data_IF_976326744843
#
_entry.id   IF_976326744843
#
_cell.length_a   1.000
_cell.length_b   1.000
_cell.length_c   1.000
_cell.angle_alpha   90.00
_cell.angle_beta   90.00
_cell.angle_gamma   90.00
#
_symmetry.space_group_name_H-M   'P 1'
#
loop_
_entity.id
_entity.type
_entity.pdbx_description
1 polymer ?
#
# COMPACT_ATOMS: atom_id res chain seq x y z
N UNK A 1 0.75 25.34 -5.10
CA UNK A 1 0.54 23.36 -4.98
C UNK A 1 1.32 23.25 -6.40
N UNK A 2 2.79 22.36 -6.22
CA UNK A 2 3.02 21.61 -7.32
C UNK A 2 2.15 20.95 -8.23
N UNK A 3 2.02 21.25 -9.18
CA UNK A 3 0.96 19.99 -9.79
C UNK A 3 1.66 18.80 -9.95
N UNK A 4 1.13 17.57 -9.20
CA UNK A 4 1.93 16.40 -9.19
C UNK A 4 1.22 15.59 -10.51
N UNK A 5 2.79 15.15 -11.15
CA UNK A 5 2.84 14.72 -12.48
C UNK A 5 1.89 13.53 -12.30
N UNK A 6 1.72 13.42 -13.42
CA UNK A 6 0.36 12.25 -13.57
C UNK A 6 1.07 11.11 -13.71
N UNK A 7 0.21 9.57 -13.02
CA UNK A 7 0.63 8.44 -12.53
C UNK A 7 0.83 7.53 -13.83
N UNK A 8 2.34 7.32 -13.61
CA UNK A 8 2.84 5.94 -14.96
C UNK A 8 2.11 4.63 -14.79
N UNK A 9 1.35 4.15 -14.74
CA UNK A 9 0.60 2.85 -14.86
C UNK A 9 0.91 1.73 -15.48
N UNK A 10 2.69 1.85 -15.07
CA UNK A 10 3.13 0.38 -15.59
C UNK A 10 2.69 -1.32 -15.03
N UNK A 11 2.73 -1.71 -15.45
CA UNK A 11 2.25 -3.31 -15.32
C UNK A 11 1.99 -3.68 -13.51
N UNK A 12 3.62 -3.59 -12.93
CA UNK A 12 4.05 -3.72 -11.79
C UNK A 12 2.89 -2.34 -10.59
N UNK A 13 3.26 -1.60 -11.12
CA UNK A 13 2.26 -0.57 -10.46
C UNK A 13 0.59 -0.62 -10.71
N UNK A 14 0.24 -0.96 -11.55
CA UNK A 14 -1.58 -1.30 -11.96
C UNK A 14 -1.78 -2.62 -11.07
N UNK A 15 -1.08 -3.84 -10.75
CA UNK A 15 -1.08 -4.58 -10.37
C UNK A 15 -1.16 -4.64 -9.11
N UNK A 16 -0.22 -3.85 -8.09
CA UNK A 16 0.08 -3.11 -6.85
C UNK A 16 -1.56 -2.20 -6.77
N UNK A 17 -1.92 -1.37 -7.35
CA UNK A 17 -2.96 -0.36 -7.26
C UNK A 17 -4.31 -1.25 -6.98
N UNK A 18 -4.47 -2.94 -7.81
CA UNK A 18 -5.63 -3.45 -8.26
C UNK A 18 -5.69 -4.17 -6.42
N UNK A 19 -4.02 -4.34 -5.86
CA UNK A 19 -4.31 -5.21 -4.39
C UNK A 19 -4.44 -4.37 -3.69
N UNK A 20 -4.29 -2.97 -3.68
CA UNK A 20 -4.19 -2.58 -2.77
C UNK A 20 -5.56 -2.08 -2.49
N UNK A 21 -6.81 -1.64 -3.41
CA UNK A 21 -7.96 -1.21 -3.88
C UNK A 21 -8.49 -2.80 -2.67
N UNK A 22 -7.91 -3.85 -3.40
CA UNK A 22 -8.53 -5.04 -2.84
C UNK A 22 -8.71 -5.53 -1.58
N UNK A 23 -7.32 -4.62 -1.10
CA UNK A 23 -7.21 -4.80 0.14
C UNK A 23 -7.43 -4.48 1.01
N UNK A 24 -7.87 -2.96 0.40
CA UNK A 24 -8.89 -1.95 1.65
C UNK A 24 -10.22 -2.22 1.85
N UNK A 25 -10.73 -2.40 0.44
CA UNK A 25 -12.52 -3.33 0.18
C UNK A 25 -12.29 -4.13 1.54
N UNK A 26 -11.65 -5.06 1.68
CA UNK A 26 -11.84 -6.13 2.16
C UNK A 26 -11.51 -5.91 4.25
N UNK A 27 -10.92 -4.87 4.25
CA UNK A 27 -10.65 -4.36 5.55
C UNK A 27 -11.83 -3.55 5.78
N UNK A 28 -11.97 -2.92 5.24
CA UNK A 28 -13.61 -2.22 5.17
C UNK A 28 -14.88 -2.81 5.23
N UNK A 29 -14.70 -4.11 4.72
CA UNK A 29 -16.02 -5.39 4.67
C UNK A 29 -16.08 -5.59 5.47
N UNK A 30 -14.65 -6.45 6.38
CA UNK A 30 -14.99 -7.00 7.30
C UNK A 30 -14.98 -5.60 8.70
N UNK A 31 -14.57 -5.06 9.03
CA UNK A 31 -14.57 -3.76 9.77
C UNK A 31 -16.67 -3.58 10.16
N UNK A 32 -16.94 -2.91 8.49
CA UNK A 32 -18.47 -3.09 8.49
C UNK A 32 -19.18 -3.97 9.05
N UNK A 33 -18.88 -5.29 8.48
CA UNK A 33 -19.35 -6.82 9.09
C UNK A 33 -19.28 -6.74 11.07
N UNK A 34 -18.09 -6.69 10.87
CA UNK A 34 -17.76 -6.85 12.60
C UNK A 34 -18.83 -5.86 13.57
N UNK A 35 -19.12 -4.54 13.11
CA UNK A 35 -19.78 -3.28 13.27
C UNK A 35 -21.14 -3.86 13.80
N UNK A 36 -21.79 -4.38 12.44
CA UNK A 36 -23.08 -4.73 11.65
C UNK A 36 -23.47 -5.79 12.83
N UNK A 37 -22.51 -6.95 12.82
CA UNK A 37 -22.85 -8.10 13.37
C UNK A 37 -22.84 -7.98 15.02
N UNK A 38 -22.00 -7.14 15.89
CA UNK A 38 -21.97 -6.21 16.97
C UNK A 38 -23.22 -5.85 17.38
N UNK A 39 -23.75 -4.98 16.23
CA UNK A 39 -25.11 -4.50 16.67
C UNK A 39 -26.48 -5.23 16.62
N UNK A 40 -26.19 -6.52 15.80
CA UNK A 40 -27.01 -7.61 15.92
C UNK A 40 -27.70 -8.31 16.89
N UNK A 41 -26.37 -8.57 17.23
CA UNK A 41 -26.13 -9.43 18.27
C UNK A 41 -26.64 -9.14 19.71
N UNK A 42 -26.56 -7.07 19.77
CA UNK A 42 -27.31 -6.49 20.78
C UNK A 42 -28.90 -6.65 21.34
N UNK A 43 -29.63 -7.67 19.94
CA UNK A 43 -31.03 -7.80 19.75
C UNK A 43 -30.87 -9.37 20.90
N UNK A 44 -30.19 -9.79 21.31
CA UNK A 44 -30.05 -11.08 21.73
C UNK A 44 -29.05 -10.88 23.23
N UNK A 45 -29.14 -9.78 23.53
CA UNK A 45 -28.16 -9.83 24.88
C UNK A 45 -29.36 -10.17 26.26
N UNK A 46 -28.72 -10.75 27.16
CA UNK A 46 -29.49 -11.54 28.33
C UNK A 46 -29.99 -13.07 27.70
N UNK A 47 -29.28 -13.56 26.27
CA UNK A 47 -30.12 -14.61 26.04
C UNK A 47 -28.80 -15.76 26.51
N UNK A 48 -28.91 -16.99 27.34
CA UNK A 48 -27.97 -17.83 27.56
C UNK A 48 -27.61 -18.84 26.74
N UNK A 49 -28.55 -18.94 25.41
CA UNK A 49 -28.39 -19.64 24.40
C UNK A 49 -27.00 -19.44 23.43
N UNK A 50 -26.34 -20.31 22.88
CA UNK A 50 -25.07 -20.33 22.68
C UNK A 50 -24.99 -20.06 21.10
N UNK A 51 -24.65 -19.11 20.15
CA UNK A 51 -24.51 -18.64 18.94
C UNK A 51 -25.08 -19.95 18.13
N UNK A 52 -23.98 -20.94 18.07
CA UNK A 52 -24.67 -21.99 17.46
C UNK A 52 -26.15 -22.97 17.02
N UNK A 53 -26.30 -22.33 18.45
CA UNK A 53 -28.04 -22.99 18.64
C UNK A 53 -29.33 -21.78 17.73
N UNK A 54 -28.39 -20.44 18.32
CA UNK A 54 -29.66 -19.67 17.70
C UNK A 54 -29.01 -19.32 16.08
N UNK A 55 -27.70 -19.38 15.71
CA UNK A 55 -26.97 -19.56 13.90
C UNK A 55 -26.50 -20.65 13.18
N UNK A 56 -27.57 -22.07 13.49
CA UNK A 56 -26.72 -22.95 13.08
C UNK A 56 -25.95 -23.13 11.72
N UNK A 57 -26.58 -22.40 10.84
CA UNK A 57 -26.55 -22.22 9.24
C UNK A 57 -25.07 -21.08 9.00
N UNK A 58 -25.09 -20.38 9.88
CA UNK A 58 -23.79 -19.50 9.82
C UNK A 58 -22.26 -21.05 10.02
N UNK A 59 -21.40 -20.40 8.86
CA UNK A 59 -20.54 -21.17 8.16
C UNK A 59 -19.30 -20.96 9.79
N UNK A 60 -18.97 -21.45 10.00
CA UNK A 60 -17.68 -21.49 11.17
C UNK A 60 -18.08 -21.16 12.65
N UNK A 61 -19.82 -21.21 12.75
CA UNK A 61 -20.05 -20.57 14.07
C UNK A 61 -19.78 -21.59 14.98
N UNK A 62 -20.09 -22.52 14.97
CA UNK A 62 -19.52 -23.54 16.15
C UNK A 62 -17.97 -23.12 16.51
N UNK A 63 -16.79 -22.41 16.14
CA UNK A 63 -15.72 -22.36 16.64
C UNK A 63 -16.23 -21.18 17.24
N UNK A 64 -16.72 -20.02 17.08
CA UNK A 64 -17.22 -19.42 17.65
C UNK A 64 -18.30 -19.65 18.52
N UNK A 65 -18.16 -20.24 20.04
CA UNK A 65 -19.21 -20.63 20.57
C UNK A 65 -19.56 -20.29 21.61
N UNK A 66 -20.07 -18.77 21.39
CA UNK A 66 -20.26 -17.51 23.14
C UNK A 66 -21.43 -17.61 23.05
N UNK A 67 -21.91 -16.87 24.04
CA UNK A 67 -23.16 -16.28 23.82
C UNK A 67 -22.97 -15.06 23.26
N UNK A 68 -24.37 -14.40 22.80
CA UNK A 68 -24.86 -13.22 22.38
C UNK A 68 -23.74 -12.20 22.78
N UNK A 69 -24.10 -11.81 24.26
CA UNK A 69 -23.42 -10.88 24.89
C UNK A 69 -21.52 -11.11 24.42
N UNK A 70 -21.09 -11.98 25.24
CA UNK A 70 -19.72 -12.10 25.08
C UNK A 70 -19.01 -11.93 23.42
N UNK A 71 -19.67 -12.99 22.78
CA UNK A 71 -19.54 -12.61 21.03
C UNK A 71 -20.16 -10.92 21.02
N UNK A 72 -20.60 -10.28 21.17
CA UNK A 72 -20.66 -8.68 21.03
C UNK A 72 -19.69 -8.09 21.58
N UNK A 73 -18.97 -8.37 23.27
CA UNK A 73 -17.73 -7.88 23.48
C UNK A 73 -16.70 -7.86 22.97
N UNK A 74 -16.63 -9.08 22.77
CA UNK A 74 -15.25 -9.54 20.88
C UNK A 74 -15.29 -8.93 20.34
N UNK A 75 -16.41 -8.34 19.48
CA UNK A 75 -16.18 -8.13 18.14
C UNK A 75 -16.46 -6.29 18.44
N UNK A 76 -16.95 -5.70 19.54
CA UNK A 76 -16.80 -4.27 20.02
C UNK A 76 -15.06 -3.99 19.78
N UNK A 77 -14.59 -4.69 20.65
CA UNK A 77 -12.92 -4.68 20.22
C UNK A 77 -12.75 -5.36 19.14
N UNK A 78 -12.99 -5.64 17.77
CA UNK A 78 -12.69 -6.39 16.67
C UNK A 78 -11.81 -4.67 15.69
N UNK A 79 -12.30 -3.65 16.14
CA UNK A 79 -11.87 -2.48 14.90
C UNK A 79 -9.98 -2.33 15.53
N UNK A 80 -9.59 -2.86 17.17
CA UNK A 80 -8.22 -2.53 17.41
C UNK A 80 -7.47 -3.72 16.78
N UNK A 81 -7.90 -4.82 16.66
CA UNK A 81 -7.81 -5.99 16.02
C UNK A 81 -7.07 -6.14 14.11
N UNK A 82 -8.21 -5.54 13.64
CA UNK A 82 -8.15 -5.06 12.30
C UNK A 82 -7.36 -4.00 12.28
N UNK A 83 -7.03 -2.73 12.89
CA UNK A 83 -6.25 -1.85 12.39
C UNK A 83 -5.34 -2.08 12.94
N UNK A 84 -4.71 -3.12 13.81
CA UNK A 84 -3.40 -3.70 13.85
C UNK A 84 -2.91 -4.66 12.43
N UNK A 85 -4.00 -5.61 12.40
CA UNK A 85 -3.82 -6.74 11.48
C UNK A 85 -3.62 -5.67 9.68
N UNK A 86 -4.24 -4.61 9.86
CA UNK A 86 -4.47 -3.89 8.48
C UNK A 86 -3.08 -2.93 8.20
N UNK A 87 -2.80 -2.59 9.09
CA UNK A 87 -1.31 -1.39 9.09
C UNK A 87 -0.08 -2.24 8.80
N UNK A 88 -0.01 -3.92 9.53
CA UNK A 88 0.44 -4.84 8.84
C UNK A 88 0.80 -5.06 7.16
N UNK A 89 -0.46 -5.48 7.03
CA UNK A 89 -0.87 -6.26 5.65
C UNK A 89 -0.48 -4.98 4.85
N UNK A 90 -1.00 -3.35 4.70
CA UNK A 90 -0.90 -2.67 4.44
C UNK A 90 0.74 -2.28 4.09
N UNK A 91 1.59 -2.17 4.67
CA UNK A 91 3.17 -1.90 4.69
C UNK A 91 3.36 -3.14 4.12
N UNK A 92 3.25 -4.53 4.25
CA UNK A 92 3.89 -4.97 3.45
C UNK A 92 3.41 -5.04 1.65
N UNK A 93 2.37 -4.79 1.50
CA UNK A 93 1.95 -4.20 -0.13
C UNK A 93 2.70 -3.31 -0.52
N UNK A 94 3.37 -2.46 0.48
CA UNK A 94 4.20 -0.63 0.23
C UNK A 94 5.59 -1.16 -0.38
N UNK A 95 6.14 -2.29 0.54
CA UNK A 95 7.41 -2.42 0.95
C UNK A 95 7.73 -3.43 -0.23
N UNK A 96 6.94 -4.33 -0.71
CA UNK A 96 6.76 -5.30 -2.06
C UNK A 96 6.60 -4.50 -3.32
N UNK A 97 5.55 -2.95 -3.67
CA UNK A 97 6.07 -1.96 -3.89
C UNK A 97 7.43 -1.60 -4.48
N UNK A 98 7.78 -0.97 -3.45
CA UNK A 98 9.31 -0.24 -3.10
C UNK A 98 10.58 -1.35 -3.86
N UNK A 99 10.27 -2.83 -3.46
CA UNK A 99 11.18 -3.91 -4.05
C UNK A 99 10.93 -3.67 -5.46
N UNK A 100 10.01 -3.74 -5.93
CA UNK A 100 9.54 -3.78 -7.36
C UNK A 100 10.41 -2.30 -8.22
N UNK A 101 10.31 -1.37 -7.74
CA UNK A 101 10.73 0.23 -7.96
C UNK A 101 12.02 0.25 -8.01
N UNK A 102 12.95 -0.45 -6.99
CA UNK A 102 14.13 -0.63 -6.82
C UNK A 102 14.94 -1.56 -7.65
N UNK A 103 14.33 -2.88 -8.27
CA UNK A 103 14.30 -3.57 -9.28
C UNK A 103 14.02 -3.04 -10.73
N UNK A 104 13.36 -2.03 -11.08
CA UNK A 104 13.53 -0.86 -12.27
C UNK A 104 14.52 -0.25 -12.13
N UNK A 105 14.47 0.51 -11.13
CA UNK A 105 16.04 1.18 -11.03
C UNK A 105 17.20 0.50 -11.47
N UNK A 106 17.62 -0.91 -10.95
CA UNK A 106 18.52 -1.62 -11.49
C UNK A 106 18.58 -2.01 -12.99
N UNK A 107 17.22 -2.55 -13.37
CA UNK A 107 17.60 -2.93 -14.38
C UNK A 107 18.02 -1.57 -15.48
N UNK A 108 17.54 -0.49 -15.17
CA UNK A 108 18.05 0.80 -15.85
C UNK A 108 19.31 1.25 -15.60
N UNK A 109 20.34 0.28 -14.81
CA UNK A 109 21.46 0.57 -14.26
C UNK A 109 21.62 1.72 -13.30
N UNK A 110 20.28 2.59 -12.93
CA UNK A 110 20.65 3.35 -11.73
C UNK A 110 21.47 3.17 -10.54
N UNK A 111 21.25 1.44 -9.88
CA UNK A 111 21.37 1.13 -8.97
C UNK A 111 21.97 -0.35 -9.06
N UNK A 112 22.71 -0.81 -8.04
CA UNK A 112 23.26 -2.10 -8.51
C UNK A 112 22.19 -3.50 -7.99
N UNK A 113 22.44 -4.08 -8.65
CA UNK A 113 21.16 -4.87 -8.38
C UNK A 113 21.44 -5.49 -7.03
N UNK A 114 22.37 -5.85 -6.68
CA UNK A 114 22.82 -6.50 -4.85
C UNK A 114 22.14 -5.56 -4.40
N UNK A 115 22.53 -4.31 -4.16
CA UNK A 115 21.69 -3.12 -3.39
C UNK A 115 20.21 -2.96 -3.46
N UNK A 116 19.90 -3.73 -4.97
CA UNK A 116 18.29 -3.46 -4.76
C UNK A 116 17.50 -4.34 -4.29
N UNK A 117 18.24 -5.89 -4.16
CA UNK A 117 17.62 -6.80 -3.66
C UNK A 117 18.01 -6.40 -1.88
N UNK A 118 18.97 -6.07 -1.57
CA UNK A 118 19.62 -6.30 -0.24
C UNK A 118 19.49 -5.10 0.77
N UNK A 119 18.34 -3.87 0.25
CA UNK A 119 18.32 -2.61 1.09
C UNK A 119 16.84 -3.41 1.91
N UNK A 120 16.88 -3.27 2.81
CA UNK A 120 16.02 -3.39 4.37
C UNK A 120 15.00 -2.41 3.79
N UNK A 121 13.68 -2.71 4.41
CA UNK A 121 12.51 -2.09 4.51
C UNK A 121 12.92 -0.46 4.48
N UNK A 122 13.26 -0.48 6.02
CA UNK A 122 13.62 1.34 6.46
C UNK A 122 14.56 2.08 5.43
N UNK A 123 15.59 1.60 4.79
CA UNK A 123 15.90 2.31 3.66
C UNK A 123 15.85 2.11 2.14
N UNK A 124 14.33 1.74 2.06
CA UNK A 124 14.37 1.75 0.28
C UNK A 124 13.99 3.12 -0.02
N UNK A 125 13.08 3.65 0.66
CA UNK A 125 12.94 4.85 0.08
C UNK A 125 14.03 5.79 -0.34
N UNK A 126 15.18 5.45 1.00
CA UNK A 126 16.46 6.37 0.23
C UNK A 126 17.21 5.89 -0.64
N UNK A 127 17.42 4.54 -0.82
CA UNK A 127 17.96 4.28 -2.13
C UNK A 127 17.23 4.59 -2.93
N UNK A 128 15.64 4.58 -3.16
CA UNK A 128 14.92 5.08 -4.51
C UNK A 128 15.17 6.33 -4.71
N UNK A 129 15.33 7.17 -3.76
CA UNK A 129 15.48 8.50 -4.09
C UNK A 129 16.85 9.07 -4.37
N UNK A 130 17.75 8.33 -3.67
CA UNK A 130 19.38 8.24 -4.88
C UNK A 130 19.71 8.03 -5.78
N UNK A 131 18.89 6.53 -6.26
CA UNK A 131 19.13 6.13 -7.33
C UNK A 131 18.33 6.90 -8.09
N UNK A 132 17.34 7.54 -8.17
CA UNK A 132 16.52 8.41 -8.90
C UNK A 132 16.91 10.13 -8.89
N UNK A 133 17.87 10.61 -8.05
CA UNK A 133 18.59 11.84 -7.92
C UNK A 133 17.43 13.05 -7.61
N UNK A 134 16.43 12.68 -7.40
CA UNK A 134 14.99 13.40 -6.28
C UNK A 134 14.64 13.12 -5.05
N UNK A 135 13.93 13.85 -4.07
CA UNK A 135 13.52 13.61 -3.10
C UNK A 135 11.67 13.76 -2.85
N UNK A 136 11.14 12.73 -1.90
CA UNK A 136 9.82 12.69 -1.33
C UNK A 136 9.61 13.22 -0.49
N UNK A 137 8.37 14.46 -0.20
CA UNK A 137 8.20 14.91 0.44
C UNK A 137 8.42 14.20 2.18
N UNK A 138 8.97 14.81 2.87
CA UNK A 138 9.72 14.15 4.58
C UNK A 138 8.10 14.03 5.63
N UNK A 139 7.53 14.95 5.19
CA UNK A 139 6.10 14.58 5.89
C UNK A 139 5.64 13.60 5.90
N UNK A 140 5.46 13.17 4.98
CA UNK A 140 4.92 11.68 4.63
C UNK A 140 6.13 10.43 4.92
N UNK A 141 7.25 10.79 5.09
CA UNK A 141 8.44 9.91 5.20
C UNK A 141 8.06 9.69 6.64
N UNK A 142 8.04 10.72 7.49
CA UNK A 142 7.78 10.87 8.90
C UNK A 142 6.78 10.10 9.50
N UNK A 143 5.29 9.89 8.64
CA UNK A 143 4.10 9.39 9.28
C UNK A 143 4.61 8.23 9.38
N UNK A 144 5.06 7.67 7.94
CA UNK A 144 5.22 6.33 7.07
C UNK A 144 6.35 5.75 8.24
N UNK A 145 7.26 6.10 8.99
CA UNK A 145 8.33 5.63 9.96
C UNK A 145 7.80 5.28 10.84
N UNK A 146 6.59 6.20 11.70
CA UNK A 146 6.01 5.68 12.66
C UNK A 146 5.02 4.93 12.71
N UNK A 147 4.22 4.13 11.52
CA UNK A 147 3.36 3.46 11.03
C UNK A 147 4.33 2.14 10.90
N UNK A 148 5.69 2.31 10.53
CA UNK A 148 6.28 1.15 10.25
C UNK A 148 6.88 0.72 12.32
N UNK A 149 7.10 1.58 13.18
CA UNK A 149 7.09 1.55 14.15
C UNK A 149 6.58 0.84 14.98
N UNK A 150 5.37 1.47 14.95
CA UNK A 150 3.72 1.13 15.37
C UNK A 150 3.43 -0.76 15.08
N UNK A 151 3.70 -1.13 13.96
CA UNK A 151 3.58 -2.62 13.04
C UNK A 151 4.80 -3.55 13.98
N UNK A 152 5.90 -2.64 14.02
CA UNK A 152 7.02 -3.44 14.85
C UNK A 152 7.01 -4.16 16.09
N UNK A 153 6.06 -2.62 16.98
CA UNK A 153 5.76 -3.04 18.33
C UNK A 153 4.42 -3.86 18.63
N UNK A 154 3.40 -4.32 17.48
CA UNK A 154 2.46 -4.81 17.51
C UNK A 154 2.83 -6.28 17.51
N UNK A 155 3.88 -6.58 16.25
CA UNK A 155 4.19 -7.72 16.10
C UNK A 155 5.50 -8.27 16.75
N UNK A 156 6.68 -7.71 17.47
CA UNK A 156 8.03 -7.76 18.15
C UNK A 156 7.49 -7.82 19.72
N UNK A 157 6.30 -6.73 20.14
CA UNK A 157 6.24 -6.41 21.79
C UNK A 157 5.11 -6.16 22.17
N UNK A 158 4.57 -7.74 21.69
CA UNK A 158 2.88 -7.97 22.06
C UNK A 158 2.34 -6.53 21.88
N UNK A 159 2.56 -5.65 20.90
CA UNK A 159 2.13 -4.54 20.84
C UNK A 159 2.05 -3.34 22.02
N UNK A 160 3.03 -3.56 22.60
CA UNK A 160 3.57 -2.55 23.76
C UNK A 160 4.62 -1.63 23.18
N UNK A 161 4.40 0.13 23.46
CA UNK A 161 5.08 1.31 23.03
C UNK A 161 6.29 1.05 23.34
N UNK A 162 7.45 1.10 23.05
CA UNK A 162 8.89 1.08 23.07
C UNK A 162 9.35 2.51 22.93
N UNK A 163 10.61 2.94 23.64
CA UNK A 163 11.04 4.37 23.56
C UNK A 163 11.43 4.18 22.29
N UNK A 164 11.87 3.68 20.85
CA UNK A 164 11.50 4.01 19.81
C UNK A 164 10.96 4.60 19.07
N UNK A 165 9.45 4.24 19.65
CA UNK A 165 8.58 4.53 18.83
C UNK A 165 8.38 6.15 19.53
N UNK A 166 8.53 6.12 21.14
CA UNK A 166 8.43 7.53 21.82
C UNK A 166 8.85 8.53 21.05
N UNK A 167 10.83 8.05 20.70
CA UNK A 167 11.32 9.13 20.22
C UNK A 167 10.97 9.41 18.82
N UNK A 168 10.19 8.31 17.88
CA UNK A 168 9.79 8.90 16.50
C UNK A 168 8.39 9.61 16.43
N UNK A 169 7.66 9.39 16.99
CA UNK A 169 6.43 10.66 17.47
C UNK A 169 7.03 11.36 17.70
N UNK A 170 8.00 11.57 18.53
CA UNK A 170 8.61 13.08 19.42
C UNK A 170 8.98 14.23 18.19
N UNK A 171 9.49 12.90 17.10
CA UNK A 171 10.55 13.82 16.08
C UNK A 171 9.54 13.71 14.91
N UNK A 172 8.25 14.08 15.11
CA UNK A 172 7.33 14.13 14.08
C UNK A 172 7.38 15.79 13.93
N UNK A 173 7.21 16.52 12.39
CA UNK A 173 7.29 17.49 12.56
C UNK A 173 5.73 17.89 12.85
N UNK A 174 5.56 19.75 13.01
CA UNK A 174 3.80 19.93 13.50
C UNK A 174 3.17 20.01 12.19
N UNK A 175 3.93 19.98 11.04
CA UNK A 175 2.72 19.54 9.75
C UNK A 175 2.60 17.87 9.62
N UNK A 176 3.44 17.13 10.11
CA UNK A 176 2.97 15.43 10.02
C UNK A 176 2.24 15.16 11.14
N UNK A 177 1.94 15.63 12.53
CA UNK A 177 1.36 15.68 13.43
C UNK A 177 0.38 16.46 13.53
N UNK A 178 -0.23 17.17 12.18
CA UNK A 178 -1.93 17.57 12.19
C UNK A 178 -2.02 17.04 11.09
N UNK A 179 -1.44 16.61 9.81
CA UNK A 179 -1.87 15.50 8.83
C UNK A 179 -1.96 13.81 9.40
N UNK A 180 -1.89 13.64 10.06
CA UNK A 180 -1.80 12.77 11.44
C UNK A 180 -3.26 12.64 11.93
N UNK A 181 -3.88 13.89 12.80
CA UNK A 181 -4.96 14.16 13.63
C UNK A 181 -6.10 14.07 12.04
N UNK A 182 -5.28 15.19 11.18
CA UNK A 182 -6.73 14.66 9.74
C UNK A 182 -6.91 13.47 9.94
N UNK A 183 -6.16 12.80 9.47
CA UNK A 183 -6.12 11.50 8.84
C UNK A 183 -7.23 10.08 9.54
N UNK A 184 -6.19 9.99 10.69
CA UNK A 184 -6.92 9.15 11.55
C UNK A 184 -7.61 9.60 13.05
N UNK A 185 -8.00 11.02 13.18
CA UNK A 185 -8.59 11.34 14.65
C UNK A 185 -8.20 11.73 15.40
N UNK A 186 -6.91 10.66 15.79
CA UNK A 186 -6.08 10.93 16.60
C UNK A 186 -4.83 11.41 17.13
N UNK A 187 -4.18 11.90 17.82
CA UNK A 187 -2.89 12.65 18.36
C UNK A 187 -2.06 11.25 18.83
N UNK A 188 -1.00 10.96 18.08
CA UNK A 188 0.33 9.86 19.07
C UNK A 188 1.07 10.49 19.86
N UNK A 189 0.75 11.84 19.74
CA UNK A 189 2.10 12.51 21.06
C UNK A 189 1.33 12.20 22.56
N UNK A 190 0.34 11.65 22.80
CA UNK A 190 0.02 10.99 24.06
C UNK A 190 0.42 9.42 24.71
N UNK A 191 1.51 9.22 23.61
CA UNK A 191 2.03 7.39 23.76
C UNK A 191 2.99 7.51 25.28
N UNK A 192 3.48 7.06 25.87
CA UNK A 192 4.06 6.94 26.80
C UNK A 192 5.16 5.52 27.05
N UNK A 193 6.12 5.29 27.08
CA UNK A 193 6.56 3.99 26.77
C UNK A 193 5.69 2.93 28.11
N UNK A 194 5.72 0.93 27.55
CA UNK A 194 4.83 0.45 28.35
C UNK A 194 3.36 0.31 28.15
N UNK A 195 2.73 1.55 27.49
CA UNK A 195 1.04 1.43 26.97
C UNK A 195 1.06 0.24 25.77
N UNK A 196 -0.16 0.13 25.98
CA UNK A 196 -0.69 -0.50 25.04
C UNK A 196 -1.36 -0.43 23.62
N UNK A 197 -0.62 -0.57 22.53
CA UNK A 197 -0.84 0.55 21.63
C UNK A 197 -2.18 -0.42 21.10
N UNK A 198 -2.97 1.09 21.03
CA UNK A 198 -4.81 0.23 20.22
C UNK A 198 -4.81 1.09 19.18
N UNK A 199 -4.76 0.41 17.81
CA UNK A 199 -4.97 0.62 16.58
C UNK A 199 -6.20 0.50 15.96
N UNK A 200 -6.71 1.63 15.89
CA UNK A 200 -8.10 1.10 15.31
C UNK A 200 -8.52 1.79 13.63
N UNK A 201 -9.16 2.27 13.60
CA UNK A 201 -10.11 2.71 12.11
C UNK A 201 -9.36 3.85 11.73
N UNK A 202 -9.34 5.22 12.62
CA UNK A 202 -8.35 5.67 12.32
C UNK A 202 -6.75 5.59 11.80
N UNK A 203 -6.45 5.20 12.70
CA UNK A 203 -4.69 4.73 12.26
C UNK A 203 -5.05 3.61 10.62
N UNK A 204 -5.70 2.31 10.88
CA UNK A 204 -5.88 1.87 9.75
C UNK A 204 -6.03 2.90 8.00
N UNK A 205 -6.99 4.07 8.27
CA UNK A 205 -6.98 4.99 7.25
C UNK A 205 -5.96 5.70 6.74
N UNK A 206 -5.16 6.12 7.85
CA UNK A 206 -3.47 7.37 8.16
C UNK A 206 -2.76 5.91 7.30
N UNK A 207 -2.80 4.42 7.69
CA UNK A 207 -1.80 3.87 6.73
C UNK A 207 -1.77 3.74 5.47
N UNK A 208 -3.78 3.59 5.19
CA UNK A 208 -4.34 3.47 3.43
C UNK A 208 -3.51 4.66 2.92
N UNK A 209 -4.27 5.63 3.27
CA UNK A 209 -3.30 7.06 2.92
C UNK A 209 -2.32 7.61 2.88
N UNK A 210 -1.04 7.29 3.69
CA UNK A 210 0.13 7.55 3.55
C UNK A 210 0.80 6.92 2.48
N UNK A 211 0.73 5.10 2.59
CA UNK A 211 0.74 4.24 1.80
C UNK A 211 1.28 4.45 0.05
N UNK A 212 -0.39 4.70 -0.35
CA UNK A 212 -1.30 5.43 -1.33
C UNK A 212 -0.13 6.59 -1.93
N UNK A 213 -0.54 7.84 -0.81
CA UNK A 213 0.86 8.68 -1.62
C UNK A 213 2.14 8.44 -1.41
N UNK A 214 2.68 7.81 -0.49
CA UNK A 214 4.33 7.17 -0.78
C UNK A 214 4.88 7.37 -2.53
N UNK A 215 3.54 5.85 -2.60
CA UNK A 215 3.63 5.00 -3.74
C UNK A 215 3.58 6.09 -5.46
N UNK A 216 2.66 7.15 -4.85
CA UNK A 216 2.48 7.68 -6.17
C UNK A 216 3.91 8.75 -5.95
N UNK A 217 4.46 8.85 -5.11
CA UNK A 217 5.61 9.61 -5.25
C UNK A 217 7.18 8.85 -5.39
N UNK A 218 7.11 7.52 -5.18
CA UNK A 218 7.92 6.55 -5.59
C UNK A 218 7.90 6.02 -7.15
N UNK A 219 6.28 6.71 -7.66
CA UNK A 219 6.24 6.36 -9.35
C UNK A 219 6.74 7.79 -9.57
N UNK A 220 6.60 9.00 -9.26
CA UNK A 220 6.83 9.82 -9.39
C UNK A 220 8.70 9.95 -9.53
N UNK A 221 9.12 9.64 -8.72
CA UNK A 221 10.68 9.24 -8.75
C UNK A 221 11.52 8.62 -10.02
N UNK A 222 10.79 7.28 -10.23
CA UNK A 222 10.55 6.29 -11.37
C UNK A 222 10.64 7.45 -12.91
N UNK A 223 9.60 8.39 -12.86
CA UNK A 223 9.44 8.93 -14.01
C UNK A 223 10.55 9.90 -14.30
N UNK A 224 11.15 10.89 -13.03
CA UNK A 224 12.24 11.33 -13.32
C UNK A 224 13.56 11.11 -13.59
N UNK A 225 14.05 9.57 -12.83
CA UNK A 225 15.05 8.91 -12.84
C UNK A 225 15.25 7.65 -13.77
N UNK A 226 14.13 7.64 -14.17
CA UNK A 226 14.30 5.93 -15.25
C UNK A 226 15.00 7.01 -16.76
N UNK A 227 15.83 6.20 -17.41
CA UNK A 227 16.32 6.85 -18.93
C UNK A 227 14.91 6.43 -19.65
N UNK A 228 14.56 7.77 -20.71
CA UNK A 228 13.21 7.33 -21.58
C UNK A 228 13.02 5.95 -22.85
N UNK A 229 14.29 5.75 -23.10
CA UNK A 229 14.13 4.81 -23.80
C UNK A 229 13.91 3.09 -22.46
N UNK A 230 14.02 3.07 -21.31
CA UNK A 230 13.69 1.98 -20.42
C UNK A 230 11.95 2.33 -20.40
N UNK A 231 11.45 3.29 -20.13
CA UNK A 231 10.16 3.24 -20.58
C UNK A 231 9.13 3.43 -22.06
N UNK A 232 10.20 3.09 -22.86
CA UNK A 232 9.59 2.92 -24.36
C UNK A 232 9.56 1.24 -23.95
N UNK A 233 10.60 0.83 -23.62
CA UNK A 233 10.85 -0.74 -23.72
C UNK A 233 9.80 -1.31 -22.81
N UNK A 234 9.35 -0.41 -21.57
CA UNK A 234 8.52 -1.31 -20.48
C UNK A 234 7.03 -1.07 -20.89
N UNK A 235 7.03 -0.11 -21.89
CA UNK A 235 5.19 0.45 -22.89
C UNK A 235 5.14 -0.65 -23.44
N UNK A 236 6.12 -1.10 -24.75
CA UNK A 236 6.28 -1.90 -25.28
C UNK A 236 5.51 -3.18 -25.43
N UNK A 237 6.80 -3.48 -24.49
CA UNK A 237 6.57 -4.79 -23.62
C UNK A 237 5.35 -5.22 -23.07
N UNK A 238 4.80 -4.12 -21.88
CA UNK A 238 3.75 -4.54 -21.46
C UNK A 238 2.17 -4.55 -22.39
N UNK A 239 2.58 -3.70 -23.45
CA UNK A 239 1.43 -3.93 -24.26
C UNK A 239 1.32 -4.94 -25.25
N UNK A 240 2.49 -5.74 -25.81
CA UNK A 240 2.34 -6.90 -26.55
C UNK A 240 2.30 -8.26 -25.11
N UNK A 241 2.28 -8.20 -24.05
CA UNK A 241 1.90 -8.82 -23.13
C UNK A 241 0.67 -9.02 -23.25
N UNK A 242 0.28 -7.76 -22.94
CA UNK A 242 -1.30 -7.52 -22.99
C UNK A 242 -2.31 -7.96 -24.06
N UNK A 243 -1.93 -7.52 -25.29
CA UNK A 243 -2.13 -8.17 -26.42
C UNK A 243 -0.97 -8.79 -26.96
N UNK A 244 -1.22 -9.94 -27.38
CA UNK A 244 -0.55 -10.73 -28.32
C UNK A 244 -0.08 -11.18 -29.36
N UNK A 245 -1.32 -10.94 -29.77
CA UNK A 245 -2.04 -10.86 -31.30
C UNK A 245 -1.50 -10.25 -32.02
N UNK A 246 -1.17 -8.65 -31.33
CA UNK A 246 -0.24 -7.55 -31.95
C UNK A 246 0.91 -7.74 -32.43
N UNK A 247 1.39 -8.53 -31.89
CA UNK A 247 2.78 -9.08 -32.40
C UNK A 247 2.92 -9.04 -34.28
N UNK A 248 2.23 -9.92 -34.21
CA UNK A 248 2.35 -10.58 -35.80
C UNK A 248 1.45 -10.10 -36.68
N UNK A 249 0.42 -8.78 -36.18
CA UNK A 249 -0.40 -7.96 -37.07
C UNK A 249 -0.05 -7.03 -37.72
N UNK A 250 -0.16 -6.12 -38.92
CA UNK A 250 -0.30 -4.57 -38.85
C UNK A 250 -0.78 -3.81 -38.46
N UNK A 251 -1.44 -3.73 -36.87
CA UNK A 251 -1.86 -3.20 -36.07
C UNK A 251 -0.98 -2.87 -34.94
N UNK A 252 0.29 -3.34 -34.79
CA UNK A 252 1.15 -3.41 -33.82
C UNK A 252 1.21 -2.18 -33.15
N UNK A 253 1.74 -1.44 -34.08
CA UNK A 253 2.38 -0.21 -33.53
C UNK A 253 1.45 0.61 -33.05
N UNK A 254 -0.39 0.25 -33.94
CA UNK A 254 -1.65 1.29 -33.18
C UNK A 254 -1.56 1.04 -31.80
N UNK A 255 -1.49 -0.64 -31.62
CA UNK A 255 -2.11 -1.04 -30.70
C UNK A 255 -1.15 -0.42 -29.33
N UNK A 256 0.15 -1.03 -29.47
CA UNK A 256 1.42 -0.04 -28.68
C UNK A 256 1.26 1.65 -28.05
N UNK A 257 1.50 2.00 -29.24
CA UNK A 257 1.19 3.49 -29.23
C UNK A 257 -0.16 3.94 -28.51
N UNK A 258 -1.39 2.88 -28.52
CA UNK A 258 -2.78 3.22 -27.89
C UNK A 258 -2.49 2.85 -26.31
N UNK A 259 -2.02 1.91 -26.02
CA UNK A 259 -1.63 1.61 -24.71
C UNK A 259 -0.49 2.08 -24.01
N UNK A 260 0.36 2.94 -24.68
CA UNK A 260 0.83 4.09 -23.73
C UNK A 260 0.98 5.18 -24.32
N UNK A 261 -0.42 5.62 -24.59
CA UNK A 261 -1.00 7.01 -24.42
C UNK A 261 -2.16 6.96 -23.27
N UNK A 262 -2.73 5.48 -23.03
CA UNK A 262 -3.88 5.29 -21.78
C UNK A 262 -2.38 4.93 -20.73
N UNK A 263 -1.75 4.50 -20.66
CA UNK A 263 -0.90 3.84 -19.38
C UNK A 263 0.37 4.61 -18.91
N UNK A 264 0.55 5.00 -20.19
CA UNK A 264 2.20 5.92 -19.78
C UNK A 264 2.38 7.10 -20.35
N UNK A 265 0.78 7.89 -20.49
CA UNK A 265 0.42 9.33 -20.48
C UNK A 265 1.53 10.10 -20.47
N UNK A 266 1.36 9.95 -18.86
CA UNK A 266 2.67 11.28 -18.41
C UNK A 266 3.96 11.20 -19.20
N UNK A 267 4.36 10.09 -19.45
CA UNK A 267 5.68 10.15 -20.46
C UNK A 267 5.52 10.83 -21.72
N UNK A 268 4.90 11.36 -22.38
CA UNK A 268 4.09 11.34 -24.03
C UNK A 268 5.15 10.79 -24.48
N UNK A 269 5.07 9.41 -24.60
CA UNK A 269 5.85 8.99 -26.13
C UNK A 269 5.37 8.72 -27.11
N UNK A 270 6.17 9.15 -28.18
CA UNK A 270 6.01 9.82 -29.51
C UNK A 270 5.41 8.09 -30.18
N UNK A 271 4.83 8.27 -31.21
CA UNK A 271 4.64 6.93 -31.83
C UNK A 271 5.76 6.58 -32.28
N UNK A 272 6.94 7.93 -32.92
CA UNK A 272 7.75 7.21 -33.77
C UNK A 272 9.00 6.35 -32.64
N UNK A 273 8.63 7.18 -31.59
CA UNK A 273 9.64 5.99 -30.23
C UNK A 273 9.10 4.86 -30.48
N UNK A 274 7.81 4.43 -29.98
CA UNK A 274 7.09 3.39 -30.12
C UNK A 274 7.71 2.31 -31.43
N UNK A 275 7.88 2.85 -32.43
CA UNK A 275 7.92 2.03 -33.79
C UNK A 275 9.08 1.67 -33.67
N UNK A 276 10.40 2.62 -33.01
CA UNK A 276 11.66 2.09 -32.97
C UNK A 276 11.82 1.22 -32.25
N UNK A 277 11.32 1.11 -30.93
CA UNK A 277 11.10 -0.45 -30.47
C UNK A 277 10.71 -1.39 -30.82
N UNK A 278 9.40 -1.21 -31.32
CA UNK A 278 9.16 -2.13 -31.86
C UNK A 278 9.22 -3.34 -32.82
N UNK A 279 10.17 -2.45 -33.42
CA UNK A 279 11.23 -2.66 -34.82
C UNK A 279 12.27 -3.61 -33.96
N UNK A 280 12.62 -3.12 -33.11
CA UNK A 280 13.52 -4.09 -31.90
C UNK A 280 13.18 -5.00 -31.89
N UNK A 281 12.25 -5.38 -31.29
CA UNK A 281 11.44 -6.46 -30.54
C UNK A 281 11.10 -7.37 -31.86
N UNK A 282 10.65 -7.74 -32.84
CA UNK A 282 11.13 -8.30 -33.93
C UNK A 282 12.02 -8.80 -34.51
N UNK A 283 13.69 -8.43 -34.21
CA UNK A 283 14.34 -8.61 -34.35
C UNK A 283 15.37 -9.59 -33.31
N UNK A 284 14.63 -9.57 -32.41
CA UNK A 284 14.83 -10.41 -30.85
C UNK A 284 14.24 -11.73 -31.08
#
# INVERSE_FOLDING_TARGET
MPVQPGVVRFRAYRRYEALRVEASNALMGLLAGAQLSNHLLQLNRGSDRLLPEVYPNVPHIRRFNLTAEAASDILAEADVHLGAMSIAYVLALHEDSLKTCLGMAAEAGLISRRRARDTRSAGQHEALQQACGSRIDSLLLEQLAVLRRMRNAVIHDGGRVDRGLVDAIAALSPGAVLAWRKASGSDPSGLAPGDVLRLGHGEMLLALAVTKTVDRACNGLLQIGLPRDHWIREAVSDALVEHPSARRSGTALRKCHGFARHHYGPLRLSRAEVESELVHHRDD
#
